data_IF_189576300559
#
_entry.id   IF_189576300559
#
_cell.length_a   1.000
_cell.length_b   1.000
_cell.length_c   1.000
_cell.angle_alpha   90.00
_cell.angle_beta   90.00
_cell.angle_gamma   90.00
#
_symmetry.space_group_name_H-M   'P 1'
#
loop_
_entity.id
_entity.type
_entity.pdbx_description
1 polymer ?
#
# COMPACT_ATOMS: atom_id res chain seq x y z
N UNK A 1 -1.55 0.93 -7.35
CA UNK A 1 -1.31 -0.37 -7.96
C UNK A 1 -1.17 -1.28 -5.90
N UNK A 2 -2.05 -2.38 -6.32
CA UNK A 2 -2.25 -3.32 -4.92
C UNK A 2 -1.92 -4.52 -5.65
N UNK A 3 -1.31 -5.33 -4.57
CA UNK A 3 -1.60 -7.03 -4.71
C UNK A 3 -1.11 -7.51 -3.66
N UNK A 4 -1.87 -8.67 -3.43
CA UNK A 4 -1.21 -9.78 -2.13
C UNK A 4 -0.19 -10.24 -2.10
N UNK A 5 0.46 -10.56 -1.52
CA UNK A 5 1.68 -11.73 -1.37
C UNK A 5 0.80 -13.15 -1.61
N UNK A 6 1.42 -14.09 -2.10
CA UNK A 6 1.27 -15.52 -2.31
C UNK A 6 1.48 -16.44 -0.70
N UNK A 7 2.55 -16.12 -0.31
CA UNK A 7 2.98 -16.78 0.71
C UNK A 7 1.91 -16.39 1.88
N UNK A 8 1.79 -17.15 3.08
CA UNK A 8 1.08 -17.18 4.09
C UNK A 8 2.00 -16.72 4.97
N UNK A 9 2.21 -15.11 4.93
CA UNK A 9 3.02 -14.38 6.11
C UNK A 9 2.38 -13.89 6.65
N UNK A 10 2.98 -12.96 7.66
CA UNK A 10 2.03 -12.31 8.60
C UNK A 10 1.90 -10.21 7.59
N UNK A 11 2.66 -10.31 6.74
CA UNK A 11 2.29 -9.18 5.92
C UNK A 11 1.59 -9.87 4.52
N UNK A 12 0.50 -9.39 4.02
CA UNK A 12 -0.75 -9.63 3.57
C UNK A 12 -0.49 -9.27 2.18
N UNK A 13 0.58 -8.08 1.74
CA UNK A 13 0.37 -7.52 0.45
C UNK A 13 0.90 -6.33 0.71
N UNK A 14 1.24 -5.66 -0.60
CA UNK A 14 1.71 -4.12 -1.04
C UNK A 14 0.88 -3.29 -1.59
N UNK A 15 0.34 -2.21 -1.34
CA UNK A 15 -0.06 -1.14 -1.88
C UNK A 15 0.70 0.00 -2.23
N UNK A 16 0.95 0.40 -3.44
CA UNK A 16 1.71 1.15 -4.20
C UNK A 16 0.77 2.79 -4.45
N UNK A 17 1.01 3.95 -3.86
CA UNK A 17 0.49 4.84 -4.26
C UNK A 17 1.76 6.28 -5.02
N UNK A 18 1.50 6.72 -6.33
CA UNK A 18 1.90 7.48 -6.50
C UNK A 18 1.57 8.64 -5.88
N UNK A 19 1.98 9.32 -4.69
CA UNK A 19 1.67 10.34 -3.94
C UNK A 19 3.02 11.23 -3.75
N UNK A 20 3.01 12.75 -3.24
CA UNK A 20 4.06 13.46 -3.04
C UNK A 20 4.78 13.40 -1.27
N UNK A 21 3.90 13.03 -0.93
CA UNK A 21 3.77 12.84 0.66
C UNK A 21 3.25 11.63 1.16
N UNK A 22 4.20 10.98 2.31
CA UNK A 22 3.47 10.07 3.07
C UNK A 22 2.14 9.67 3.82
N UNK A 23 1.91 11.11 4.47
CA UNK A 23 0.63 11.06 4.71
C UNK A 23 -0.54 11.25 4.06
N UNK A 24 -0.40 11.50 2.54
CA UNK A 24 -1.49 11.01 1.70
C UNK A 24 -1.33 9.74 1.38
N UNK A 25 -0.41 9.18 1.36
CA UNK A 25 -0.35 7.39 1.51
C UNK A 25 -0.95 6.93 2.29
N UNK A 26 -0.83 7.36 3.61
CA UNK A 26 -1.61 6.87 4.45
C UNK A 26 -3.06 7.02 4.88
N UNK A 27 -3.64 7.99 4.72
CA UNK A 27 -5.27 8.39 4.62
C UNK A 27 -5.69 7.46 3.45
N UNK A 28 -5.04 6.74 2.24
CA UNK A 28 -5.41 6.35 1.42
C UNK A 28 -5.57 5.15 1.78
N UNK A 29 -4.34 4.61 2.41
CA UNK A 29 -4.27 3.21 2.79
C UNK A 29 -5.05 3.09 3.81
N UNK A 30 -5.52 3.65 5.12
CA UNK A 30 -6.18 3.88 5.98
C UNK A 30 -7.78 4.05 5.52
N UNK A 31 -8.33 4.13 4.46
CA UNK A 31 -9.54 4.50 3.82
C UNK A 31 -10.07 3.29 3.42
N UNK A 32 -9.10 1.95 3.25
CA UNK A 32 -9.51 0.73 2.11
C UNK A 32 -10.79 -0.12 3.37
N UNK A 33 -11.96 -0.41 3.00
CA UNK A 33 -12.25 -1.34 3.62
C UNK A 33 -12.03 -2.45 4.54
N UNK A 34 -11.06 -3.21 4.27
CA UNK A 34 -10.25 -4.28 4.78
C UNK A 34 -9.62 -3.58 6.45
N UNK A 35 -9.39 -2.57 6.05
CA UNK A 35 -8.44 -1.31 6.86
C UNK A 35 -9.35 -1.24 8.04
N UNK A 36 -10.56 -0.91 7.56
CA UNK A 36 -11.56 -0.01 8.43
C UNK A 36 -12.20 -0.93 9.10
N UNK A 37 -12.35 -2.25 8.44
CA UNK A 37 -12.85 -3.74 8.81
C UNK A 37 -12.06 -4.11 10.04
N UNK A 38 -10.69 -3.46 10.46
CA UNK A 38 -9.42 -4.29 11.46
C UNK A 38 -9.44 -5.83 10.84
N UNK A 39 -9.66 -5.86 9.10
CA UNK A 39 -8.91 -7.14 8.69
C UNK A 39 -7.69 -6.90 8.79
N UNK A 40 -6.63 -5.77 7.95
CA UNK A 40 -5.83 -5.68 7.67
C UNK A 40 -5.02 -4.26 8.73
N UNK A 41 -4.12 -4.13 9.18
CA UNK A 41 -3.20 -3.47 9.74
C UNK A 41 -2.44 -2.52 8.71
N UNK A 42 -1.82 -1.50 8.49
CA UNK A 42 -1.55 -0.59 7.30
C UNK A 42 0.55 -0.31 7.49
N UNK A 43 1.35 -0.16 7.26
CA UNK A 43 2.51 0.52 7.73
C UNK A 43 3.22 1.21 5.87
N UNK A 44 3.31 2.28 6.39
CA UNK A 44 3.66 3.13 5.18
C UNK A 44 5.17 3.50 5.30
N UNK A 45 5.57 3.14 3.98
CA UNK A 45 6.74 3.49 3.06
C UNK A 45 7.08 3.97 2.10
N UNK A 46 8.07 5.17 2.71
CA UNK A 46 8.62 5.32 1.16
C UNK A 46 9.21 4.74 0.17
N UNK A 47 8.87 4.73 -1.05
CA UNK A 47 9.73 3.78 -1.82
C UNK A 47 10.50 3.94 -3.21
N UNK A 48 11.13 3.74 -3.74
CA UNK A 48 11.42 4.08 -4.99
C UNK A 48 11.77 2.57 -6.07
N UNK A 49 10.65 3.34 -7.22
CA UNK A 49 10.67 2.20 -8.19
C UNK A 49 11.91 2.38 -9.45
N UNK A 50 11.88 2.17 -10.28
CA UNK A 50 12.79 2.10 -11.40
C UNK A 50 12.21 3.64 -12.60
N UNK A 51 13.33 4.48 -13.03
CA UNK A 51 12.64 5.67 -13.91
C UNK A 51 11.95 5.02 -15.28
N UNK A 52 10.87 5.79 -15.06
CA UNK A 52 10.23 5.28 -15.98
C UNK A 52 8.75 4.72 -16.31
N UNK A 53 8.64 3.94 -15.20
CA UNK A 53 7.66 2.86 -14.30
C UNK A 53 6.59 3.44 -14.23
N UNK A 54 5.54 3.65 -15.04
CA UNK A 54 4.12 4.25 -14.00
C UNK A 54 3.41 3.11 -13.48
N UNK A 55 2.31 3.48 -12.47
CA UNK A 55 1.51 2.59 -12.12
C UNK A 55 0.81 2.28 -13.40
N UNK A 56 -0.15 1.57 -13.64
CA UNK A 56 -1.18 1.13 -14.56
C UNK A 56 -2.29 2.08 -14.37
#
# INVERSE_FOLDING_TARGET
>A
MAGPFLDDLELRGICVYDVRTSEKANTFAEADPAVKSGRLKVEVHPWMSQRGVGLP
#
